data_IF_080538230654
#
_entry.id   IF_080538230654
#
_cell.length_a   1.000
_cell.length_b   1.000
_cell.length_c   1.000
_cell.angle_alpha   90.00
_cell.angle_beta   90.00
_cell.angle_gamma   90.00
#
_symmetry.space_group_name_H-M   'P 1'
#
loop_
_entity.id
_entity.type
_entity.pdbx_description
1 polymer ?
#
# COMPACT_ATOMS: atom_id res chain seq x y z
N UNK A 1 6.40 -14.96 -0.58
CA UNK A 1 7.13 -14.05 -1.69
C UNK A 1 5.41 -13.98 -2.32
N UNK A 2 4.71 -12.85 -3.17
CA UNK A 2 3.82 -13.07 -3.98
C UNK A 2 4.22 -13.98 -5.32
N UNK A 3 3.53 -14.51 -6.13
CA UNK A 3 3.87 -15.29 -7.40
C UNK A 3 3.68 -14.49 -8.37
N UNK A 4 5.11 -14.76 -9.09
CA UNK A 4 5.90 -13.55 -10.16
C UNK A 4 4.49 -13.36 -11.57
N UNK A 5 3.45 -13.53 -10.98
CA UNK A 5 2.31 -13.10 -12.22
C UNK A 5 1.26 -12.70 -11.89
N UNK A 6 1.08 -12.54 -10.66
CA UNK A 6 -0.30 -12.30 -9.78
C UNK A 6 -0.68 -10.88 -9.47
N UNK A 7 -1.12 -10.50 -9.99
CA UNK A 7 -1.85 -9.10 -9.54
C UNK A 7 -2.71 -9.15 -7.60
N UNK A 8 -1.83 -8.54 -7.00
CA UNK A 8 -1.80 -8.34 -5.43
C UNK A 8 -2.75 -7.27 -5.29
N UNK A 9 -3.77 -6.84 -4.59
CA UNK A 9 -4.69 -5.67 -4.16
C UNK A 9 -4.86 -6.10 -2.67
N UNK A 10 -4.30 -4.72 -2.16
CA UNK A 10 -4.96 -4.54 -0.56
C UNK A 10 -6.03 -3.30 -0.44
N UNK A 11 -6.85 -3.95 -0.05
CA UNK A 11 -8.15 -2.88 -0.23
C UNK A 11 -7.71 -2.40 1.77
N UNK A 12 -7.87 -1.06 1.45
CA UNK A 12 -7.96 -0.04 3.18
C UNK A 12 -9.71 0.31 3.09
N UNK A 13 -10.24 0.60 4.37
CA UNK A 13 -11.51 0.99 4.02
C UNK A 13 -11.98 0.84 5.31
N UNK A 14 -13.56 1.20 5.50
CA UNK A 14 -14.32 1.26 6.38
C UNK A 14 -14.79 -0.66 6.69
N UNK A 15 -15.11 -0.94 5.53
CA UNK A 15 -16.08 -1.60 4.86
C UNK A 15 -15.10 -3.13 5.97
N UNK A 16 -15.69 -3.99 6.30
CA UNK A 16 -15.17 -5.37 7.12
C UNK A 16 -14.50 -6.00 5.81
N UNK A 17 -15.06 -6.23 4.77
CA UNK A 17 -14.64 -7.11 3.68
C UNK A 17 -13.28 -6.13 3.11
N UNK A 18 -12.51 -5.38 3.25
CA UNK A 18 -11.55 -4.93 2.86
C UNK A 18 -10.59 -5.50 3.81
N UNK A 19 -9.68 -5.35 3.09
CA UNK A 19 -7.94 -6.72 3.78
C UNK A 19 -7.40 -5.20 5.40
N UNK A 20 -7.59 -4.03 5.05
CA UNK A 20 -7.74 -3.70 6.32
C UNK A 20 -8.65 -2.36 6.44
N UNK A 21 -9.26 -3.22 7.57
CA UNK A 21 -10.57 -2.12 7.55
C UNK A 21 -10.39 -1.31 9.11
N UNK A 22 -10.86 -0.85 8.73
CA UNK A 22 -10.61 0.78 9.91
C UNK A 22 -12.63 1.32 10.24
N UNK A 23 -12.86 0.74 11.02
CA UNK A 23 -14.56 0.84 11.49
C UNK A 23 -14.77 2.27 12.01
N UNK A 24 -14.49 2.84 11.03
CA UNK A 24 -14.85 5.22 11.89
C UNK A 24 -15.58 5.03 10.51
N UNK A 25 -16.85 5.99 10.56
CA UNK A 25 -17.22 7.06 9.36
C UNK A 25 -16.62 7.65 8.92
N UNK A 26 -15.55 8.52 9.44
CA UNK A 26 -14.63 9.21 8.98
C UNK A 26 -13.93 9.09 7.76
N UNK A 27 -13.94 7.67 7.73
CA UNK A 27 -13.27 7.05 6.58
C UNK A 27 -13.97 5.87 5.68
N UNK A 28 -14.16 5.79 4.54
CA UNK A 28 -15.23 5.18 3.23
C UNK A 28 -14.90 3.90 2.98
N UNK A 29 -15.96 3.28 2.87
CA UNK A 29 -16.44 2.01 2.43
C UNK A 29 -15.11 1.43 2.04
N UNK A 30 -14.62 2.03 1.19
CA UNK A 30 -13.62 2.27 0.39
C UNK A 30 -12.98 2.74 0.62
N UNK A 31 -11.16 2.85 0.92
CA UNK A 31 -10.91 4.53 0.84
C UNK A 31 -9.58 4.68 0.36
N UNK A 32 -8.57 3.77 0.34
CA UNK A 32 -7.59 3.61 -0.61
C UNK A 32 -7.09 1.92 -0.91
N UNK A 33 -6.19 2.28 -1.85
CA UNK A 33 -5.78 0.91 -2.81
C UNK A 33 -4.65 0.92 -2.15
N UNK A 34 -3.54 -0.28 -1.99
CA UNK A 34 -2.27 -0.81 -2.29
C UNK A 34 -1.71 -1.52 -3.40
N UNK A 35 -1.36 -1.57 -4.86
CA UNK A 35 -0.82 -2.77 -5.51
C UNK A 35 -0.29 -2.73 -5.90
N UNK A 36 0.34 -4.10 -5.46
CA UNK A 36 1.75 -4.64 -6.55
C UNK A 36 1.80 -5.14 -7.83
N UNK A 37 2.06 -4.08 -8.57
CA UNK A 37 2.20 -4.29 -10.29
C UNK A 37 3.94 -4.61 -10.56
N UNK A 38 4.38 -4.94 -11.54
CA UNK A 38 5.99 -5.13 -12.09
C UNK A 38 6.62 -4.60 -10.83
N UNK A 39 6.76 -5.23 -9.62
CA UNK A 39 7.93 -5.47 -8.66
C UNK A 39 7.77 -4.09 -7.97
N UNK A 40 6.65 -3.44 -7.92
CA UNK A 40 6.48 -1.93 -7.03
C UNK A 40 5.11 -1.91 -6.43
N UNK A 41 5.22 -1.29 -5.74
CA UNK A 41 4.08 -0.96 -4.75
C UNK A 41 3.36 0.40 -5.00
N UNK A 42 2.27 0.37 -5.38
CA UNK A 42 1.28 1.39 -5.37
C UNK A 42 0.33 1.99 -4.45
N UNK A 43 0.05 3.11 -4.42
CA UNK A 43 -1.23 3.60 -3.33
C UNK A 43 -2.08 4.60 -4.37
N UNK A 44 -3.07 4.42 -4.19
CA UNK A 44 -4.59 5.00 -4.83
C UNK A 44 -5.46 5.33 -3.58
N UNK A 45 -5.71 6.90 -3.84
CA UNK A 45 -7.17 6.84 -3.09
C UNK A 45 -8.49 6.37 -3.81
N UNK A 46 -9.13 6.06 -3.41
CA UNK A 46 -10.59 5.66 -4.23
C UNK A 46 -11.81 6.56 -3.97
N UNK A 47 -11.58 7.58 -4.15
CA UNK A 47 -12.31 8.42 -4.48
C UNK A 47 -12.85 9.26 -2.45
N UNK A 48 -11.80 8.66 -1.57
CA UNK A 48 -12.54 8.75 -0.46
C UNK A 48 -13.15 10.09 0.10
N UNK A 49 -13.64 10.48 1.42
CA UNK A 49 -14.37 11.52 1.53
C UNK A 49 -13.60 12.93 2.26
N UNK A 50 -12.41 12.20 3.25
CA UNK A 50 -11.33 12.45 4.19
C UNK A 50 -10.27 12.99 3.17
N UNK A 51 -9.95 11.54 2.40
CA UNK A 51 -8.73 12.15 1.37
C UNK A 51 -7.51 11.34 2.12
N UNK A 52 -6.51 10.25 1.03
CA UNK A 52 -5.12 10.25 1.33
C UNK A 52 -4.40 11.02 1.24
N UNK A 53 -3.16 10.81 2.08
CA UNK A 53 -2.08 11.70 2.27
C UNK A 53 -1.04 11.02 1.98
N UNK A 54 0.49 11.02 1.64
CA UNK A 54 1.65 10.45 1.51
C UNK A 54 2.71 11.70 1.77
N UNK A 55 3.13 11.05 3.19
CA UNK A 55 4.23 11.95 3.43
C UNK A 55 3.79 13.29 3.39
N UNK A 56 2.57 13.17 4.49
CA UNK A 56 1.66 15.11 4.46
C UNK A 56 1.18 15.53 3.39
N UNK A 57 1.47 14.78 2.22
CA UNK A 57 0.87 15.37 0.75
C UNK A 57 -0.39 14.79 0.39
N UNK A 58 -1.69 15.60 -0.09
CA UNK A 58 -2.65 14.95 -0.26
C UNK A 58 -2.58 14.34 -1.83
N UNK A 59 -2.85 12.95 -2.07
CA UNK A 59 -2.82 12.78 -3.15
C UNK A 59 -3.74 12.96 -4.13
N UNK A 60 -3.91 12.53 -5.14
CA UNK A 60 -4.87 12.72 -6.25
C UNK A 60 -5.92 11.56 -6.41
N UNK A 61 -6.88 11.28 -6.60
CA UNK A 61 -8.13 10.10 -6.55
C UNK A 61 -7.95 9.64 -7.59
N UNK A 62 -7.58 8.15 -7.82
CA UNK A 62 -6.93 7.02 -8.90
C UNK A 62 -6.00 7.70 -9.52
N UNK A 63 -5.29 8.33 -8.99
CA UNK A 63 -3.70 8.28 -9.26
C UNK A 63 -3.08 7.67 -8.78
N UNK A 64 -2.23 6.40 -9.42
CA UNK A 64 -1.67 5.57 -8.58
C UNK A 64 -0.18 6.42 -8.62
N UNK A 65 0.30 6.03 -6.61
CA UNK A 65 1.46 6.64 -6.39
C UNK A 65 2.63 5.77 -6.00
N UNK A 66 3.74 5.44 -6.68
CA UNK A 66 4.83 4.53 -6.36
C UNK A 66 4.94 4.39 -4.58
N UNK A 67 5.37 3.77 -4.08
CA UNK A 67 5.32 3.76 -2.62
C UNK A 67 7.08 3.14 -2.38
N UNK A 68 7.78 4.23 -1.40
CA UNK A 68 8.84 3.77 -0.97
C UNK A 68 8.97 3.28 0.55
N UNK A 69 9.84 2.06 0.90
CA UNK A 69 9.41 1.79 2.42
C UNK A 69 10.01 2.97 3.21
N UNK A 70 9.64 2.92 4.28
CA UNK A 70 9.29 4.48 5.17
C UNK A 70 8.54 5.20 4.61
N UNK A 71 7.77 5.52 3.58
CA UNK A 71 6.81 6.68 3.04
C UNK A 71 5.60 5.87 4.77
N UNK A 72 5.12 7.54 4.72
CA UNK A 72 3.65 7.64 6.08
C UNK A 72 2.41 7.76 4.67
N UNK A 73 1.55 7.18 5.36
CA UNK A 73 0.68 7.30 4.85
C UNK A 73 -0.62 7.44 5.89
N UNK A 74 -1.56 8.53 5.20
CA UNK A 74 -2.74 8.68 6.25
C UNK A 74 -3.93 8.55 5.78
N UNK A 75 -4.60 8.07 5.79
CA UNK A 75 -6.08 7.41 5.81
C UNK A 75 -6.92 8.61 6.80
N UNK A 76 -7.23 9.75 6.68
CA UNK A 76 -8.04 10.52 7.34
C UNK A 76 -6.94 10.93 8.69
N UNK A 77 -7.24 10.89 9.63
CA UNK A 77 -6.21 11.12 10.82
C UNK A 77 -5.38 9.70 11.03
N UNK A 78 -5.69 8.61 10.56
CA UNK A 78 -4.61 7.17 10.94
C UNK A 78 -3.57 7.54 10.09
N UNK A 79 -2.68 6.85 10.91
CA UNK A 79 -1.16 6.86 9.86
C UNK A 79 -0.93 5.70 10.13
N UNK A 80 0.29 5.34 8.81
CA UNK A 80 0.81 3.75 8.46
C UNK A 80 1.87 4.17 7.96
N UNK A 81 3.15 3.23 8.42
CA UNK A 81 4.10 3.62 7.73
C UNK A 81 4.68 2.32 7.03
N UNK A 82 4.90 2.87 5.40
CA UNK A 82 5.11 1.43 5.01
C UNK A 82 6.45 0.51 4.80
N UNK A 83 6.16 -0.84 4.97
CA UNK A 83 7.77 -1.21 5.20
C UNK A 83 8.23 -2.32 4.19
N UNK A 84 8.64 -2.42 3.40
CA UNK A 84 9.68 -3.33 2.93
C UNK A 84 10.29 -4.16 3.43
N UNK A 85 10.55 -5.38 3.34
CA UNK A 85 11.47 -5.80 3.98
C UNK A 85 12.76 -6.09 2.95
N UNK A 86 13.52 -5.79 3.37
CA UNK A 86 14.91 -5.75 2.62
C UNK A 86 15.37 -7.20 2.17
N UNK A 87 15.00 -7.78 1.31
CA UNK A 87 15.23 -9.36 0.87
C UNK A 87 17.05 -9.48 0.60
N UNK A 88 17.38 -9.37 1.31
CA UNK A 88 19.02 -9.84 1.46
C UNK A 88 19.18 -10.65 0.58
N UNK A 89 19.71 -10.59 -0.83
CA UNK A 89 20.40 -11.47 -1.96
C UNK A 89 21.13 -12.48 -0.95
N UNK A 90 19.91 -13.88 -0.70
CA UNK A 90 21.19 -15.06 -0.66
C UNK A 90 21.71 -15.39 -1.94
N UNK A 91 22.97 -14.87 -1.48
CA UNK A 91 24.35 -14.64 -2.55
C UNK A 91 24.31 -16.60 -2.04
N UNK A 92 23.90 -17.04 -2.45
CA UNK A 92 24.43 -18.45 -2.95
C UNK A 92 25.52 -18.20 -4.57
N UNK A 93 26.14 -17.76 -3.68
CA UNK A 93 27.74 -18.12 -4.84
C UNK A 93 28.35 -19.56 -4.62
N UNK A 94 27.18 -20.20 -5.18
CA UNK A 94 28.11 -22.25 -5.69
C UNK A 94 29.95 -21.29 -5.85
N UNK A 95 30.40 -21.38 -4.97
CA UNK A 95 31.80 -21.70 -5.90
C UNK A 95 32.22 -22.58 -5.13
N UNK A 96 32.29 -24.01 -5.69
CA UNK A 96 32.85 -24.89 -5.50
C UNK A 96 33.52 -25.61 -7.20
N UNK A 97 34.60 -25.75 -7.47
CA UNK A 97 35.08 -26.83 -8.16
C UNK A 97 35.68 -25.71 -9.36
#
# INVERSE_FOLDING_TARGET
MPNPGGRYEIKIGRDSSNDVAIPEETVSSLHATIEYQDGFFYLADQRSKNKTYLNGKKIVPYSPIKLKSGDEIMIHIHKFTFLLEQQTPSGDTDENW
#
